data_IF_069202058462
#
_entry.id   IF_069202058462
#
_cell.length_a   1.000
_cell.length_b   1.000
_cell.length_c   1.000
_cell.angle_alpha   90.00
_cell.angle_beta   90.00
_cell.angle_gamma   90.00
#
_symmetry.space_group_name_H-M   'P 1'
#
loop_
_entity.id
_entity.type
_entity.pdbx_description
1 polymer ?
#
# COMPACT_ATOMS: atom_id res chain seq x y z
N UNK A 1 -26.08 3.33 -11.63
CA UNK A 1 -24.97 3.93 -12.37
C UNK A 1 -24.64 4.66 -11.54
N UNK A 2 -22.91 5.11 -11.20
CA UNK A 2 -22.79 5.68 -9.74
C UNK A 2 -22.56 7.22 -10.44
N UNK A 3 -22.70 7.43 -11.66
CA UNK A 3 -22.21 8.30 -12.65
C UNK A 3 -23.06 8.51 -14.05
N UNK A 4 -24.57 8.62 -13.60
CA UNK A 4 -25.64 9.08 -14.43
C UNK A 4 -25.50 10.27 -15.73
N UNK A 5 -24.75 11.00 -15.18
CA UNK A 5 -24.61 12.05 -16.41
C UNK A 5 -23.28 12.28 -17.04
N UNK A 6 -21.98 10.91 -16.59
CA UNK A 6 -20.68 10.44 -16.76
C UNK A 6 -19.92 11.42 -15.66
N UNK A 7 -18.42 11.33 -16.09
CA UNK A 7 -17.62 11.28 -14.83
C UNK A 7 -17.67 12.85 -14.47
N UNK A 8 -17.91 13.45 -13.36
CA UNK A 8 -18.06 15.14 -13.10
C UNK A 8 -16.33 15.54 -13.08
N UNK A 9 -16.35 16.62 -13.80
CA UNK A 9 -15.42 17.41 -14.00
C UNK A 9 -14.88 17.86 -12.78
N UNK A 10 -14.88 17.46 -11.59
CA UNK A 10 -14.02 17.48 -10.09
C UNK A 10 -12.48 16.60 -10.05
N UNK A 11 -11.87 17.09 -9.71
CA UNK A 11 -10.50 16.45 -9.21
C UNK A 11 -10.31 17.10 -7.66
N UNK A 12 -10.21 15.74 -6.86
CA UNK A 12 -9.82 15.28 -5.52
C UNK A 12 -8.58 14.66 -5.22
N UNK A 13 -7.69 15.43 -4.24
CA UNK A 13 -6.14 15.17 -4.60
C UNK A 13 -5.83 15.26 -3.11
N UNK A 14 -5.47 14.12 -2.36
CA UNK A 14 -4.05 14.89 -1.35
C UNK A 14 -2.57 15.01 -1.42
N UNK A 15 -2.20 16.36 -2.44
CA UNK A 15 -0.86 15.55 -3.18
C UNK A 15 0.07 15.03 -2.31
N UNK A 16 0.23 15.70 -0.88
CA UNK A 16 1.24 14.87 -0.50
C UNK A 16 1.54 13.27 0.20
N UNK A 17 0.30 12.95 0.32
CA UNK A 17 0.11 11.30 0.30
C UNK A 17 -0.25 10.59 -1.42
N UNK A 18 0.30 11.32 -2.61
CA UNK A 18 0.02 10.98 -4.01
C UNK A 18 1.07 11.14 -4.52
N UNK A 19 2.70 11.57 -3.85
CA UNK A 19 3.95 11.99 -4.61
C UNK A 19 4.47 10.46 -5.18
N UNK A 20 4.22 9.37 -4.45
CA UNK A 20 4.76 8.26 -4.31
C UNK A 20 4.21 7.12 -4.91
N UNK A 21 4.66 5.50 -4.69
CA UNK A 21 4.30 4.56 -4.76
C UNK A 21 3.09 3.87 -5.78
N UNK A 22 1.94 3.75 -6.00
CA UNK A 22 1.04 3.34 -6.32
C UNK A 22 0.40 4.90 -7.07
N UNK A 23 0.48 5.90 -6.47
CA UNK A 23 0.14 7.07 -7.18
C UNK A 23 0.93 7.20 -8.38
N UNK A 24 2.03 7.21 -8.01
CA UNK A 24 3.15 7.54 -8.80
C UNK A 24 3.13 6.67 -9.71
N UNK A 25 2.89 5.53 -10.04
CA UNK A 25 2.72 4.27 -10.81
C UNK A 25 1.37 4.10 -11.62
N UNK A 26 0.70 4.94 -10.90
CA UNK A 26 -1.12 4.91 -11.67
C UNK A 26 -1.77 6.37 -11.43
N UNK A 27 -1.31 6.95 -12.52
CA UNK A 27 -1.64 8.99 -12.30
C UNK A 27 -3.47 8.67 -12.68
N UNK A 28 -4.26 9.39 -12.29
CA UNK A 28 -5.30 9.61 -11.94
C UNK A 28 -6.36 8.05 -11.32
N UNK A 29 -5.61 7.30 -10.76
CA UNK A 29 -6.00 6.26 -9.96
C UNK A 29 -6.66 6.92 -8.91
N UNK A 30 -5.69 7.20 -7.63
CA UNK A 30 -6.59 7.90 -6.57
C UNK A 30 -7.61 9.31 -6.67
N UNK A 31 -7.22 9.87 -7.40
CA UNK A 31 -8.36 11.00 -7.41
C UNK A 31 -10.18 10.36 -8.31
N UNK A 32 -9.32 9.14 -8.63
CA UNK A 32 -10.72 8.31 -8.85
C UNK A 32 -11.84 7.90 -7.95
N UNK A 33 -10.62 7.13 -6.71
CA UNK A 33 -10.81 6.30 -5.68
C UNK A 33 -11.74 7.85 -4.97
N UNK A 34 -10.73 8.54 -4.70
CA UNK A 34 -11.69 10.16 -3.79
C UNK A 34 -12.82 10.36 -4.52
N UNK A 35 -13.44 10.63 -5.59
CA UNK A 35 -14.43 10.80 -6.03
C UNK A 35 -15.36 9.65 -5.77
N UNK A 36 -15.42 8.52 -6.27
CA UNK A 36 -16.04 7.24 -5.79
C UNK A 36 -16.40 7.23 -4.43
N UNK A 37 -15.26 7.48 -3.27
CA UNK A 37 -15.59 7.33 -1.95
C UNK A 37 -16.58 8.57 -1.75
N UNK A 38 -16.01 9.57 -2.10
CA UNK A 38 -16.61 11.32 -1.50
C UNK A 38 -18.58 10.91 -2.11
N UNK A 39 -18.80 10.31 -3.51
CA UNK A 39 -20.15 10.09 -3.38
C UNK A 39 -20.86 8.66 -3.04
N UNK A 40 -19.88 7.78 -3.01
CA UNK A 40 -20.48 6.75 -1.69
C UNK A 40 -20.75 7.24 -0.25
N UNK A 41 -20.40 7.63 0.15
CA UNK A 41 -20.61 8.33 1.45
C UNK A 41 -21.63 9.22 1.79
N UNK A 42 -21.58 10.56 1.09
CA UNK A 42 -23.02 11.25 0.84
C UNK A 42 -23.85 10.30 0.26
N UNK A 43 -24.44 9.12 0.27
CA UNK A 43 -25.48 8.14 -0.33
C UNK A 43 -25.41 7.32 0.52
N UNK A 44 -25.03 7.15 1.43
CA UNK A 44 -25.12 5.92 2.60
C UNK A 44 -24.65 7.17 3.52
N UNK A 45 -24.02 7.87 4.34
CA UNK A 45 -23.74 8.26 5.39
C UNK A 45 -23.66 7.43 6.42
N UNK A 46 -22.21 6.21 6.30
CA UNK A 46 -21.77 5.58 7.15
C UNK A 46 -21.20 6.28 8.51
N UNK A 47 -21.51 5.62 9.88
CA UNK A 47 -20.52 6.22 10.47
C UNK A 47 -19.51 5.53 10.38
N UNK A 48 -19.04 4.23 10.28
CA UNK A 48 -17.72 3.67 9.87
C UNK A 48 -17.58 2.97 8.89
N UNK A 49 -16.25 3.22 8.49
CA UNK A 49 -16.09 3.03 6.93
C UNK A 49 -14.60 1.66 6.90
N UNK A 50 -14.65 0.62 6.86
CA UNK A 50 -13.92 -0.27 7.19
C UNK A 50 -12.83 -0.30 5.31
N UNK A 51 -11.74 -0.46 5.51
CA UNK A 51 -10.61 -0.26 4.52
C UNK A 51 -9.28 -1.45 4.78
N UNK A 52 -9.21 -2.53 3.71
CA UNK A 52 -7.59 -3.41 4.54
C UNK A 52 -6.68 -2.44 3.83
N UNK A 53 -5.92 -2.75 4.67
CA UNK A 53 -4.23 -2.34 4.58
C UNK A 53 -3.75 -2.56 3.91
N UNK A 54 -3.76 -3.82 3.01
CA UNK A 54 -2.54 -4.24 2.24
C UNK A 54 -2.89 -3.43 1.05
N UNK A 55 -4.06 -2.15 0.48
CA UNK A 55 -4.15 -1.10 -0.11
C UNK A 55 -3.46 0.16 1.00
N UNK A 56 -2.18 0.01 1.39
CA UNK A 56 -1.91 0.78 2.44
C UNK A 56 -2.16 2.22 2.77
N UNK A 57 -1.45 2.98 1.38
CA UNK A 57 -1.62 3.78 0.44
C UNK A 57 -3.23 4.52 -0.02
N UNK A 58 -4.01 3.71 -0.28
CA UNK A 58 -5.57 4.06 -0.32
C UNK A 58 -6.62 4.07 0.98
N UNK A 59 -5.90 3.71 1.89
CA UNK A 59 -6.40 3.60 3.36
C UNK A 59 -6.24 4.80 4.00
N UNK A 60 -4.91 4.87 4.06
CA UNK A 60 -4.69 6.59 4.60
C UNK A 60 -5.00 7.46 3.93
N UNK A 61 -4.83 7.61 2.49
CA UNK A 61 -5.81 8.62 1.69
C UNK A 61 -7.19 8.64 1.95
N UNK A 62 -7.74 8.06 1.78
CA UNK A 62 -9.12 8.36 2.40
C UNK A 62 -9.38 8.18 3.75
N UNK A 63 -8.72 8.31 4.62
CA UNK A 63 -8.91 8.72 6.38
C UNK A 63 -8.25 9.67 6.34
N UNK A 64 -7.02 10.59 5.86
CA UNK A 64 -6.98 12.00 5.37
C UNK A 64 -7.66 12.65 4.48
N UNK A 65 -8.56 12.11 3.88
CA UNK A 65 -9.17 12.99 3.43
C UNK A 65 -10.68 13.08 3.94
N UNK A 66 -11.31 12.07 4.40
CA UNK A 66 -12.14 12.58 5.67
C UNK A 66 -12.10 13.12 6.91
N UNK A 67 -10.94 12.97 7.17
CA UNK A 67 -10.23 13.53 8.02
C UNK A 67 -10.63 15.12 7.92
N UNK A 68 -9.72 15.96 6.80
CA UNK A 68 -9.72 17.07 5.73
C UNK A 68 -10.99 17.49 5.12
N UNK A 69 -12.03 16.77 5.11
CA UNK A 69 -13.20 17.43 4.60
C UNK A 69 -14.06 17.28 5.96
N UNK A 70 -13.99 16.79 7.01
CA UNK A 70 -14.66 16.84 7.97
C UNK A 70 -16.32 16.11 8.41
N UNK A 71 -15.75 14.87 7.35
CA UNK A 71 -16.44 13.83 6.77
C UNK A 71 -16.95 13.07 8.29
N UNK A 72 -18.28 12.80 8.84
CA UNK A 72 -18.39 12.40 9.70
C UNK A 72 -18.15 10.44 10.13
N UNK A 73 -18.33 10.29 9.13
CA UNK A 73 -17.42 8.72 8.96
C UNK A 73 -15.56 8.81 9.40
N UNK A 74 -15.96 7.91 10.37
CA UNK A 74 -14.65 7.17 11.12
C UNK A 74 -14.28 5.77 10.00
N UNK A 75 -12.83 6.33 9.27
CA UNK A 75 -11.83 5.25 8.67
C UNK A 75 -11.32 4.23 9.49
N UNK A 76 -11.69 2.96 9.75
CA UNK A 76 -11.01 1.89 10.29
C UNK A 76 -10.15 1.05 8.81
N UNK A 77 -8.53 0.62 9.56
CA UNK A 77 -8.22 -0.09 8.98
C UNK A 77 -7.94 -1.12 8.96
N UNK A 78 -8.51 -2.46 7.99
CA UNK A 78 -8.30 -3.62 8.71
C UNK A 78 -7.01 -4.33 8.54
N UNK A 79 -6.46 -5.00 9.06
CA UNK A 79 -5.10 -6.24 8.50
C UNK A 79 -5.42 -7.28 7.19
N UNK A 80 -4.00 -7.46 6.78
CA UNK A 80 -3.87 -7.71 5.69
C UNK A 80 -4.35 -9.26 5.87
N UNK A 81 -5.28 -9.87 5.19
CA UNK A 81 -5.54 -11.36 5.20
C UNK A 81 -4.60 -12.21 4.33
N UNK A 82 -3.91 -12.95 4.91
CA UNK A 82 -2.68 -13.67 4.06
C UNK A 82 -2.90 -15.49 3.86
N UNK A 83 -3.06 -15.76 3.36
CA UNK A 83 -2.75 -17.44 3.07
C UNK A 83 -1.74 -18.18 3.86
N UNK A 84 -1.60 -19.48 4.27
CA UNK A 84 -1.34 -19.73 5.20
C UNK A 84 0.87 -20.12 4.76
N UNK A 85 0.97 -19.68 3.24
CA UNK A 85 2.25 -19.62 2.76
C UNK A 85 2.85 -17.96 3.07
N UNK A 86 1.84 -17.16 3.56
CA UNK A 86 2.21 -15.72 3.61
C UNK A 86 1.58 -14.60 2.75
N UNK A 87 1.23 -14.87 1.47
CA UNK A 87 1.21 -14.44 0.62
C UNK A 87 -0.50 -13.62 0.90
N UNK A 88 -0.25 -12.49 0.25
CA UNK A 88 -1.54 -11.46 0.47
C UNK A 88 -2.71 -11.64 -0.03
N UNK A 89 -3.82 -12.02 0.51
CA UNK A 89 -4.96 -12.60 -1.02
C UNK A 89 -5.60 -11.78 -1.41
N UNK A 90 -6.14 -11.45 -2.77
CA UNK A 90 -6.27 -10.87 -3.65
C UNK A 90 -6.86 -10.98 -4.66
N UNK A 91 -8.30 -10.86 -5.52
CA UNK A 91 -8.81 -11.35 -6.39
C UNK A 91 -7.96 -11.25 -7.79
N UNK A 92 -6.32 -10.70 -7.61
CA UNK A 92 -5.65 -10.29 -8.79
C UNK A 92 -4.96 -11.95 -8.40
N UNK A 93 -4.72 -13.22 -7.33
CA UNK A 93 -3.87 -13.96 -6.99
C UNK A 93 -4.72 -15.49 -8.27
N UNK A 94 -5.59 -15.13 -8.26
CA UNK A 94 -6.76 -16.24 -9.69
C UNK A 94 -6.07 -16.27 -11.00
N UNK A 95 -5.66 -15.09 -10.92
CA UNK A 95 -5.01 -14.61 -12.69
C UNK A 95 -3.76 -15.26 -12.21
N UNK A 96 -3.01 -15.86 -11.51
CA UNK A 96 -1.74 -16.65 -11.04
C UNK A 96 -1.70 -17.84 -11.36
N UNK A 97 -0.60 -18.52 -11.96
CA UNK A 97 -0.29 -19.70 -12.44
C UNK A 97 0.68 -20.32 -10.90
N UNK A 98 0.28 -21.67 -10.67
CA UNK A 98 0.94 -21.90 -9.60
C UNK A 98 2.43 -21.38 -9.40
N UNK A 99 3.32 -21.41 -10.74
CA UNK A 99 3.86 -21.20 -10.23
C UNK A 99 4.82 -20.27 -10.28
N UNK A 100 4.00 -18.94 -10.51
CA UNK A 100 3.73 -17.76 -10.40
C UNK A 100 3.24 -17.58 -9.16
N UNK A 101 2.36 -17.82 -8.83
CA UNK A 101 1.63 -18.05 -7.15
C UNK A 101 2.90 -18.50 -5.96
N UNK A 102 3.62 -19.34 -6.24
CA UNK A 102 5.05 -19.45 -5.80
C UNK A 102 6.33 -18.35 -5.71
N UNK A 103 6.50 -17.71 -6.89
CA UNK A 103 7.47 -16.56 -6.94
C UNK A 103 7.07 -15.06 -6.28
N UNK A 104 5.36 -15.41 -6.12
CA UNK A 104 4.86 -14.23 -5.57
C UNK A 104 5.00 -14.38 -4.18
N UNK A 105 5.52 -16.07 -3.43
CA UNK A 105 5.68 -15.36 -1.96
C UNK A 105 7.11 -15.14 -1.96
N UNK A 106 7.85 -14.59 -2.59
CA UNK A 106 9.55 -13.65 -2.22
C UNK A 106 8.41 -11.86 -1.86
N UNK A 107 7.54 -11.38 -2.54
CA UNK A 107 7.40 -10.12 -1.83
C UNK A 107 7.02 -10.46 -0.29
N UNK A 108 6.19 -11.23 0.23
CA UNK A 108 5.75 -11.04 1.46
C UNK A 108 7.73 -11.70 2.22
N UNK A 109 7.99 -12.48 1.59
CA UNK A 109 9.71 -12.73 2.28
C UNK A 109 10.73 -11.63 2.12
N UNK A 110 10.64 -10.89 1.52
CA UNK A 110 11.47 -9.25 0.88
C UNK A 110 10.76 -8.84 2.52
N UNK A 111 9.48 -8.38 2.48
CA UNK A 111 9.24 -7.61 3.57
C UNK A 111 9.41 -7.72 5.04
N UNK A 112 9.40 -9.14 5.51
CA UNK A 112 9.40 -10.06 6.48
C UNK A 112 11.12 -9.99 6.94
N UNK A 113 11.74 -9.95 5.96
CA UNK A 113 13.20 -9.88 5.85
C UNK A 113 13.65 -8.35 6.57
N UNK A 114 12.66 -7.40 5.75
CA UNK A 114 13.11 -5.78 5.94
C UNK A 114 12.52 -5.56 7.43
N UNK A 115 11.23 -6.27 7.96
CA UNK A 115 11.07 -6.37 9.40
C UNK A 115 12.19 -6.57 10.25
N UNK A 116 12.93 -7.66 10.03
CA UNK A 116 13.57 -8.09 10.89
C UNK A 116 14.56 -7.77 10.94
N UNK A 117 15.36 -7.15 10.13
CA UNK A 117 16.49 -6.57 10.13
C UNK A 117 16.12 -4.86 11.12
N UNK A 118 15.14 -4.50 10.67
CA UNK A 118 14.78 -2.97 11.65
C UNK A 118 14.68 -3.61 13.10
N UNK A 119 14.26 -4.69 13.03
CA UNK A 119 14.08 -5.20 14.73
C UNK A 119 15.40 -5.55 15.40
N UNK A 120 16.27 -5.82 14.54
CA UNK A 120 17.35 -6.02 14.85
C UNK A 120 18.23 -4.75 15.08
N UNK A 121 17.88 -4.08 15.08
CA UNK A 121 18.62 -2.44 15.16
C UNK A 121 19.39 -2.04 13.98
N UNK A 122 18.87 -2.21 12.51
CA UNK A 122 19.39 -1.76 11.30
C UNK A 122 18.64 -0.33 11.42
N UNK A 123 19.19 0.63 11.22
CA UNK A 123 18.58 2.14 11.42
C UNK A 123 18.49 2.84 10.00
N UNK A 124 19.12 1.86 9.08
CA UNK A 124 19.07 2.84 7.75
C UNK A 124 18.43 2.35 6.74
N UNK A 125 17.14 3.15 6.50
CA UNK A 125 16.24 2.66 5.74
C UNK A 125 16.85 2.40 4.02
N UNK A 126 17.99 3.00 3.77
CA UNK A 126 18.71 2.40 2.03
C UNK A 126 18.66 0.76 2.38
N UNK A 127 20.35 0.54 3.80
CA UNK A 127 20.39 -0.72 3.90
C UNK A 127 19.09 -2.11 3.89
N UNK A 128 17.85 -1.79 4.29
CA UNK A 128 16.84 -2.09 5.08
C UNK A 128 16.35 -2.49 3.31
N UNK A 129 16.06 -1.81 2.51
CA UNK A 129 15.64 -1.61 1.18
C UNK A 129 16.23 -2.31 0.03
N UNK A 130 17.81 -2.45 0.24
CA UNK A 130 18.68 -3.30 -0.48
C UNK A 130 18.61 -4.76 -0.34
N UNK A 131 18.46 -4.73 1.09
CA UNK A 131 18.03 -6.48 1.51
C UNK A 131 17.13 -6.85 0.81
N UNK A 132 15.60 -6.19 1.19
CA UNK A 132 14.73 -6.32 0.82
C UNK A 132 14.51 -6.62 -0.80
N UNK A 133 15.21 -5.93 -1.51
CA UNK A 133 15.61 -5.58 -2.98
C UNK A 133 16.07 -7.13 -3.51
N UNK A 134 17.31 -7.65 -2.89
CA UNK A 134 18.01 -8.64 -3.14
C UNK A 134 17.39 -9.98 -3.13
N UNK A 135 16.15 -9.90 -2.12
CA UNK A 135 15.15 -11.54 -1.89
C UNK A 135 14.08 -11.53 -3.64
N UNK A 136 13.58 -10.00 -3.79
CA UNK A 136 13.09 -9.95 -5.40
C UNK A 136 13.64 -10.57 -6.78
N UNK A 137 14.65 -9.56 -6.53
CA UNK A 137 15.48 -9.51 -7.79
C UNK A 137 16.63 -11.25 -7.83
N UNK A 138 16.34 -12.18 -6.54
CA UNK A 138 16.41 -13.48 -6.75
C UNK A 138 15.51 -14.56 -7.75
N UNK A 139 14.29 -14.01 -8.22
CA UNK A 139 13.85 -14.65 -9.41
C UNK A 139 13.33 -13.23 -10.98
N UNK A 140 13.65 -13.77 -11.74
CA UNK A 140 13.66 -13.52 -13.02
C UNK A 140 12.37 -13.30 -13.75
N UNK A 141 11.64 -13.81 -13.40
CA UNK A 141 9.85 -13.86 -13.27
C UNK A 141 9.73 -12.34 -12.65
N UNK A 142 10.35 -11.59 -11.52
CA UNK A 142 9.59 -10.74 -11.00
C UNK A 142 9.79 -9.49 -11.44
N UNK A 143 9.27 -8.18 -11.91
CA UNK A 143 9.73 -7.33 -12.44
C UNK A 143 9.34 -6.02 -11.24
N UNK A 144 10.55 -5.34 -10.45
CA UNK A 144 9.90 -4.32 -9.89
C UNK A 144 9.11 -3.17 -10.53
N UNK A 145 7.95 -3.13 -9.43
CA UNK A 145 7.26 -1.55 -9.84
C UNK A 145 7.94 -0.11 -9.18
N UNK A 146 7.84 -1.23 -7.89
CA UNK A 146 8.34 -0.28 -6.50
C UNK A 146 8.81 -0.98 -5.24
N UNK A 147 9.68 -0.63 -4.51
CA UNK A 147 10.19 -1.06 -3.13
C UNK A 147 10.59 0.04 -2.15
N UNK A 148 9.61 0.64 -1.46
CA UNK A 148 10.00 1.52 -0.79
C UNK A 148 10.21 1.66 1.17
N UNK A 149 10.93 1.92 1.80
CA UNK A 149 10.98 2.60 3.60
C UNK A 149 10.69 3.63 3.70
N UNK A 150 9.69 3.73 4.20
CA UNK A 150 8.33 5.19 4.32
C UNK A 150 8.34 5.81 5.70
N UNK A 151 7.64 6.84 6.06
CA UNK A 151 7.19 6.99 7.18
C UNK A 151 5.74 6.56 6.62
N UNK A 152 4.92 5.60 8.12
CA UNK A 152 3.68 5.12 7.41
C UNK A 152 2.67 6.18 7.46
N UNK A 153 2.82 7.24 8.59
CA UNK A 153 1.97 8.45 8.64
C UNK A 153 1.70 9.53 7.24
N UNK A 154 3.08 9.73 6.95
CA UNK A 154 3.15 10.77 6.06
C UNK A 154 3.23 10.40 4.83
N UNK A 155 4.13 9.09 4.16
CA UNK A 155 4.63 8.43 3.19
C UNK A 155 5.55 9.23 3.02
N UNK A 156 6.33 9.90 3.48
CA UNK A 156 7.72 10.70 3.43
C UNK A 156 9.01 10.01 3.17
N UNK A 157 10.13 9.71 2.35
CA UNK A 157 11.49 9.57 2.71
C UNK A 157 11.43 9.00 4.27
N UNK A 158 12.03 8.61 5.24
CA UNK A 158 12.80 8.28 6.38
C UNK A 158 14.41 8.74 6.20
N UNK A 159 15.18 9.83 7.20
CA UNK A 159 16.93 9.17 7.11
C UNK A 159 17.27 8.56 8.11
N UNK A 160 16.35 8.00 8.74
CA UNK A 160 16.57 7.23 10.13
C UNK A 160 15.40 6.32 10.25
N UNK A 161 15.43 5.17 10.35
CA UNK A 161 13.97 4.44 10.72
C UNK A 161 13.92 4.52 12.22
N UNK A 162 12.80 5.49 12.56
CA UNK A 162 12.06 5.56 13.95
C UNK A 162 10.42 6.02 13.61
N UNK A 163 10.34 5.58 14.61
CA UNK A 163 8.37 6.04 14.79
C UNK A 163 7.74 4.87 13.78
N UNK A 164 6.81 5.47 12.84
CA UNK A 164 5.98 4.66 12.49
C UNK A 164 6.78 4.51 10.93
N UNK A 165 7.09 2.80 10.98
CA UNK A 165 7.62 2.72 9.56
C UNK A 165 6.88 1.89 8.83
N UNK A 166 6.85 2.17 7.19
CA UNK A 166 6.54 1.15 6.30
C UNK A 166 7.21 0.68 5.22
N UNK A 167 7.25 -0.89 5.12
CA UNK A 167 7.90 -1.32 4.36
C UNK A 167 6.78 -1.79 2.70
N UNK A 168 6.75 -1.05 2.21
CA UNK A 168 6.14 -1.04 0.92
C UNK A 168 6.39 -2.02 -0.70
N UNK A 169 5.87 -2.59 -1.21
CA UNK A 169 6.32 -3.02 -2.52
C UNK A 169 4.67 -3.07 -3.44
N UNK A 170 5.35 -3.21 -5.29
CA UNK A 170 4.31 -3.08 -5.92
C UNK A 170 5.51 -4.26 -7.09
N UNK A 171 4.83 -5.22 -7.82
CA UNK A 171 5.81 -5.84 -8.60
C UNK A 171 4.70 -6.60 -9.66
N UNK A 172 5.41 -6.79 -10.92
CA UNK A 172 5.02 -7.73 -11.60
C UNK A 172 5.10 -8.79 -11.89
N UNK A 173 4.21 -9.82 -12.09
CA UNK A 173 4.86 -11.32 -12.27
C UNK A 173 3.87 -11.58 -13.68
N UNK A 174 4.78 -12.15 -14.61
CA UNK A 174 3.92 -11.78 -15.89
C UNK A 174 2.94 -10.31 -16.00
N UNK A 175 1.50 -10.75 -16.29
CA UNK A 175 1.00 -9.23 -16.42
C UNK A 175 0.24 -8.61 -14.95
N UNK A 176 0.33 -9.35 -13.85
CA UNK A 176 -0.44 -9.37 -13.19
C UNK A 176 0.38 -8.22 -12.14
N UNK A 177 -0.51 -7.29 -11.56
CA UNK A 177 0.49 -6.42 -10.96
C UNK A 177 0.13 -6.56 -9.47
N UNK A 178 0.90 -7.33 -8.34
CA UNK A 178 1.14 -7.39 -7.22
C UNK A 178 1.58 -6.08 -5.91
N UNK A 179 0.52 -5.80 -5.05
CA UNK A 179 1.07 -5.34 -3.81
C UNK A 179 0.88 -5.93 -2.64
N UNK A 180 1.78 -5.15 -1.69
CA UNK A 180 1.91 -5.89 -0.39
C UNK A 180 2.90 -4.87 0.32
N UNK A 181 2.54 -5.01 2.04
CA UNK A 181 3.35 -3.96 2.94
C UNK A 181 3.26 -4.80 4.04
N UNK A 182 4.01 -3.98 5.40
CA UNK A 182 3.91 -4.19 6.86
C UNK A 182 4.48 -2.69 6.74
N UNK A 183 3.96 -2.55 8.36
CA UNK A 183 4.28 -1.43 8.97
C UNK A 183 4.65 -1.98 10.27
N UNK A 184 5.35 -1.13 11.02
CA UNK A 184 5.99 -1.54 12.48
C UNK A 184 6.45 -0.13 13.08
N UNK A 185 6.40 -0.23 14.62
CA UNK A 185 7.22 1.20 15.26
C UNK A 185 8.66 0.97 15.76
N UNK A 186 9.24 1.73 15.78
CA UNK A 186 10.61 1.91 16.11
C UNK A 186 10.63 2.62 17.10
N UNK A 187 11.03 2.41 18.44
CA UNK A 187 11.57 3.32 19.52
C UNK A 187 12.93 4.01 18.84
N UNK A 188 12.95 5.45 19.10
CA UNK A 188 14.28 5.99 19.26
C UNK A 188 14.62 5.53 20.73
N UNK A 189 16.12 5.17 20.21
CA UNK A 189 17.11 4.38 21.21
C UNK A 189 17.93 6.12 22.02
#
# INVERSE_FOLDING_TARGET
TIYPEGIPDVVLQIPHLMRNLCAASRPGHFEGVLLVISRLFHLVNPDFAFFGKKDYQQYLLVKEFCKTLAFPTEVVGCETIRSDKGLALSSRNSRLSEDEKEESLLISRALKLGETQILSGTKDPIVVRDIMKDVLDSSSKIRLDYLEVLNADTLEPLEILEGNVLLAAAVFIGSVRLIDNRTLRVTST
#
